data_IF_739298920702
#
_entry.id   IF_739298920702
#
_cell.length_a   1.000
_cell.length_b   1.000
_cell.length_c   1.000
_cell.angle_alpha   90.00
_cell.angle_beta   90.00
_cell.angle_gamma   90.00
#
_symmetry.space_group_name_H-M   'P 1'
#
loop_
_entity.id
_entity.type
_entity.pdbx_description
1 polymer ?
#
# COMPACT_ATOMS: atom_id res chain seq x y z
N UNK A 1 -23.12 -11.54 -18.32
CA UNK A 1 -22.97 -10.62 -16.96
C UNK A 1 -21.72 -9.59 -16.67
N UNK A 2 -20.46 -10.10 -16.46
CA UNK A 2 -19.23 -10.02 -16.64
C UNK A 2 -18.91 -9.93 -18.31
N UNK A 3 -19.02 -9.23 -19.04
CA UNK A 3 -18.03 -8.93 -20.38
C UNK A 3 -16.59 -8.58 -19.96
N UNK A 4 -16.33 -7.82 -19.14
CA UNK A 4 -14.75 -7.41 -18.63
C UNK A 4 -14.06 -8.27 -17.93
N UNK A 5 -14.36 -9.66 -18.07
CA UNK A 5 -13.80 -11.16 -17.64
C UNK A 5 -13.37 -11.61 -18.57
N UNK A 6 -12.56 -12.16 -18.93
CA UNK A 6 -11.58 -12.81 -19.89
C UNK A 6 -10.91 -13.96 -19.53
N UNK A 7 -10.35 -15.07 -20.27
CA UNK A 7 -9.43 -16.02 -20.35
C UNK A 7 -9.71 -16.61 -19.00
N UNK A 8 -11.18 -16.72 -18.28
CA UNK A 8 -11.14 -17.77 -17.53
C UNK A 8 -11.00 -19.42 -17.61
N UNK A 9 -10.06 -19.76 -16.76
CA UNK A 9 -9.25 -20.94 -16.79
C UNK A 9 -9.53 -21.51 -15.20
N UNK A 10 -9.30 -23.00 -15.04
CA UNK A 10 -9.16 -23.83 -14.30
C UNK A 10 -8.01 -24.79 -14.18
N UNK A 11 -7.22 -24.81 -13.05
CA UNK A 11 -6.18 -26.07 -13.07
C UNK A 11 -6.29 -27.53 -12.88
N UNK A 12 -7.76 -27.83 -13.19
CA UNK A 12 -7.98 -28.98 -13.64
C UNK A 12 -7.88 -29.75 -14.73
N UNK A 13 -7.03 -30.64 -14.99
CA UNK A 13 -7.05 -30.74 -16.43
C UNK A 13 -7.85 -32.47 -16.40
N UNK A 14 -9.11 -32.29 -17.19
CA UNK A 14 -10.31 -33.20 -17.16
C UNK A 14 -9.69 -34.22 -18.40
N UNK A 15 -8.49 -33.96 -19.11
CA UNK A 15 -7.64 -34.84 -20.21
C UNK A 15 -7.36 -36.31 -20.37
N UNK A 16 -7.12 -36.62 -19.78
CA UNK A 16 -6.17 -37.51 -19.51
C UNK A 16 -7.53 -39.15 -19.37
N UNK A 17 -7.19 -39.76 -20.59
CA UNK A 17 -7.77 -40.87 -20.43
C UNK A 17 -6.76 -42.27 -19.65
N UNK A 18 -7.17 -42.84 -18.38
CA UNK A 18 -6.93 -44.07 -17.91
C UNK A 18 -7.40 -45.08 -18.60
N UNK A 19 -6.39 -46.60 -18.51
CA UNK A 19 -7.03 -47.67 -19.00
C UNK A 19 -6.85 -48.34 -17.43
N UNK A 20 -8.20 -48.91 -16.97
CA UNK A 20 -8.04 -49.44 -15.77
C UNK A 20 -7.84 -51.14 -16.35
N UNK A 21 -6.89 -51.81 -15.45
CA UNK A 21 -6.97 -53.26 -15.79
C UNK A 21 -7.15 -54.16 -14.58
N UNK A 22 -8.63 -54.57 -14.58
CA UNK A 22 -8.69 -55.65 -13.62
C UNK A 22 -8.68 -56.96 -13.98
N UNK A 23 -8.17 -57.79 -13.39
CA UNK A 23 -8.07 -59.47 -13.35
C UNK A 23 -8.99 -59.74 -13.49
N UNK A 24 -9.55 -60.70 -14.70
CA UNK A 24 -10.85 -61.72 -14.88
C UNK A 24 -10.94 -62.85 -13.68
N UNK A 25 -11.70 -63.58 -13.54
CA UNK A 25 -12.06 -65.07 -12.83
C UNK A 25 -11.22 -66.06 -13.06
N UNK A 26 -11.15 -65.74 -14.74
CA UNK A 26 -10.55 -66.89 -15.26
C UNK A 26 -8.88 -66.56 -14.92
N UNK A 27 -8.47 -65.30 -15.36
CA UNK A 27 -7.05 -64.82 -15.23
C UNK A 27 -6.46 -65.64 -13.59
N UNK A 28 -7.23 -65.05 -12.89
CA UNK A 28 -6.99 -65.22 -11.03
C UNK A 28 -6.97 -67.06 -10.94
N UNK A 29 -7.75 -67.68 -11.92
CA UNK A 29 -8.07 -69.03 -11.53
C UNK A 29 -6.44 -69.90 -12.47
N UNK A 30 -6.24 -69.45 -13.03
CA UNK A 30 -4.44 -69.61 -14.15
C UNK A 30 -3.47 -69.33 -13.17
N UNK A 31 -3.93 -68.83 -12.25
CA UNK A 31 -2.49 -68.43 -11.37
C UNK A 31 -1.87 -66.99 -11.60
N UNK A 32 -2.67 -66.05 -12.54
CA UNK A 32 -1.79 -64.39 -12.68
C UNK A 32 -2.06 -63.51 -11.58
N UNK A 33 -1.28 -62.85 -11.20
CA UNK A 33 -1.78 -61.72 -10.35
C UNK A 33 -1.56 -60.30 -10.47
N UNK A 34 -2.17 -59.83 -9.92
CA UNK A 34 -2.14 -58.24 -9.89
C UNK A 34 -0.66 -57.47 -10.23
N UNK A 35 0.17 -57.72 -9.43
CA UNK A 35 1.54 -57.40 -9.04
C UNK A 35 2.13 -58.45 -10.05
N UNK A 36 2.35 -59.38 -10.58
CA UNK A 36 3.09 -59.97 -11.21
C UNK A 36 2.67 -59.49 -12.75
N UNK A 37 1.38 -59.07 -13.24
CA UNK A 37 1.10 -58.46 -14.28
C UNK A 37 1.47 -57.11 -14.14
N UNK A 38 0.95 -56.28 -12.69
CA UNK A 38 1.62 -55.01 -12.98
C UNK A 38 3.53 -54.84 -13.42
N UNK A 39 3.95 -55.88 -12.78
CA UNK A 39 5.47 -56.08 -13.30
C UNK A 39 5.57 -56.19 -14.43
N UNK A 40 5.33 -56.85 -15.21
CA UNK A 40 5.60 -57.12 -16.51
C UNK A 40 5.12 -56.30 -17.41
N UNK A 41 4.14 -55.56 -17.27
CA UNK A 41 3.08 -54.23 -17.82
C UNK A 41 4.32 -52.99 -17.70
N UNK A 42 4.96 -53.33 -16.55
CA UNK A 42 5.80 -52.22 -16.65
C UNK A 42 6.67 -51.64 -17.18
N UNK A 43 7.56 -53.05 -17.21
CA UNK A 43 8.99 -53.65 -17.92
C UNK A 43 8.57 -53.17 -19.35
N UNK A 44 7.48 -53.96 -20.13
CA UNK A 44 6.84 -53.49 -21.21
C UNK A 44 6.78 -52.42 -21.85
N UNK A 45 6.16 -51.67 -20.90
CA UNK A 45 5.75 -50.00 -21.68
C UNK A 45 6.86 -48.85 -21.36
N UNK A 46 7.76 -49.10 -19.90
CA UNK A 46 8.68 -48.36 -19.49
C UNK A 46 10.27 -48.91 -19.76
N UNK A 47 10.47 -49.89 -20.20
CA UNK A 47 11.84 -50.56 -20.50
C UNK A 47 11.90 -51.23 -18.72
N UNK A 48 13.03 -52.24 -18.90
CA UNK A 48 14.41 -52.65 -17.28
C UNK A 48 15.65 -51.93 -17.53
N UNK A 49 15.86 -51.31 -16.51
CA UNK A 49 16.88 -50.74 -16.47
C UNK A 49 18.07 -52.55 -16.29
N UNK A 50 18.54 -52.73 -17.35
CA UNK A 50 19.09 -54.39 -16.79
C UNK A 50 20.74 -54.26 -16.11
N UNK A 51 21.65 -52.71 -16.39
CA UNK A 51 22.51 -52.45 -15.67
C UNK A 51 22.69 -51.01 -15.73
N UNK A 52 23.37 -50.65 -14.43
CA UNK A 52 24.45 -49.25 -14.62
C UNK A 52 25.72 -50.02 -14.28
N UNK A 53 26.35 -48.58 -14.95
CA UNK A 53 28.21 -49.02 -15.44
C UNK A 53 28.60 -47.58 -14.72
N UNK A 54 29.90 -47.30 -14.73
CA UNK A 54 30.21 -45.61 -14.58
C UNK A 54 30.99 -45.82 -16.13
N UNK A 55 30.54 -44.58 -16.19
CA UNK A 55 31.04 -44.16 -17.36
C UNK A 55 31.88 -41.94 -17.33
N UNK A 56 33.40 -42.41 -17.26
CA UNK A 56 34.15 -41.54 -16.72
C UNK A 56 33.75 -40.69 -15.40
N UNK A 57 33.40 -39.87 -15.05
CA UNK A 57 32.95 -39.15 -13.63
C UNK A 57 31.35 -38.76 -13.36
N UNK A 58 30.71 -39.83 -14.61
CA UNK A 58 29.21 -40.11 -14.37
C UNK A 58 28.92 -41.61 -14.35
N UNK A 59 27.45 -42.11 -14.24
CA UNK A 59 27.06 -43.32 -14.30
C UNK A 59 26.03 -43.86 -15.69
N UNK A 60 26.50 -44.21 -16.26
CA UNK A 60 25.29 -44.63 -17.73
C UNK A 60 24.99 -45.80 -17.86
N UNK A 61 23.54 -46.45 -17.51
CA UNK A 61 22.28 -46.77 -17.45
C UNK A 61 21.98 -48.05 -18.89
N UNK A 62 22.01 -48.88 -18.67
CA UNK A 62 21.57 -50.05 -20.43
C UNK A 62 20.32 -50.34 -19.86
N UNK A 63 19.18 -49.59 -20.77
CA UNK A 63 17.54 -50.07 -20.62
C UNK A 63 17.09 -50.73 -21.80
N UNK A 64 16.31 -51.83 -21.51
CA UNK A 64 16.16 -52.44 -22.47
C UNK A 64 14.66 -52.37 -22.69
N UNK A 65 14.10 -51.78 -23.92
CA UNK A 65 12.90 -51.53 -23.78
C UNK A 65 12.26 -52.55 -25.51
N UNK A 66 11.15 -52.73 -25.35
CA UNK A 66 10.63 -53.04 -26.89
C UNK A 66 10.32 -51.83 -27.66
N UNK A 67 10.34 -52.22 -29.21
CA UNK A 67 10.31 -51.19 -30.18
C UNK A 67 9.50 -50.36 -30.52
N UNK A 68 9.34 -49.16 -30.13
CA UNK A 68 7.89 -48.00 -30.44
C UNK A 68 6.79 -48.53 -31.39
N UNK A 69 7.19 -49.27 -32.13
CA UNK A 69 6.53 -50.11 -33.10
C UNK A 69 5.33 -50.84 -33.07
N UNK A 70 5.48 -51.49 -31.71
CA UNK A 70 4.96 -52.73 -31.00
C UNK A 70 4.08 -52.36 -30.07
N UNK A 71 4.28 -50.62 -29.59
CA UNK A 71 3.52 -50.05 -28.45
C UNK A 71 2.79 -49.24 -29.38
N UNK A 72 1.13 -50.19 -30.11
CA UNK A 72 0.49 -49.63 -30.67
C UNK A 72 -0.65 -49.94 -30.17
N UNK A 73 -2.27 -48.95 -30.72
CA UNK A 73 -3.51 -49.69 -29.90
C UNK A 73 -3.97 -50.77 -29.43
N UNK A 74 -3.77 -51.84 -30.62
CA UNK A 74 -3.42 -53.23 -30.34
C UNK A 74 -2.59 -53.92 -29.19
N UNK A 75 -1.75 -53.46 -28.48
CA UNK A 75 -0.76 -53.88 -27.40
C UNK A 75 -1.41 -54.72 -26.61
N UNK A 76 -2.59 -54.40 -26.12
CA UNK A 76 -3.08 -55.37 -25.10
C UNK A 76 -3.89 -56.47 -25.58
N UNK A 77 -4.15 -56.03 -26.97
CA UNK A 77 -4.92 -57.61 -27.65
C UNK A 77 -3.86 -58.08 -28.30
N UNK A 78 -2.37 -58.23 -28.36
CA UNK A 78 -1.27 -58.50 -29.10
C UNK A 78 -0.50 -59.38 -27.63
N UNK A 79 -0.33 -58.80 -26.31
CA UNK A 79 0.40 -59.31 -25.87
C UNK A 79 0.30 -60.59 -24.79
N UNK A 80 1.05 -61.36 -25.49
CA UNK A 80 0.87 -62.75 -24.54
C UNK A 80 1.98 -62.74 -22.99
N UNK A 81 0.99 -63.43 -22.25
CA UNK A 81 1.46 -63.53 -20.72
C UNK A 81 1.97 -64.47 -20.60
N UNK A 82 3.15 -65.21 -19.99
CA UNK A 82 3.31 -66.45 -19.09
C UNK A 82 2.34 -66.82 -18.04
N UNK A 83 1.89 -68.19 -18.25
CA UNK A 83 1.14 -68.64 -16.80
C UNK A 83 2.30 -69.08 -16.10
N UNK A 84 1.93 -69.20 -14.75
CA UNK A 84 2.97 -70.52 -13.88
C UNK A 84 2.86 -71.50 -14.18
N UNK A 85 1.71 -72.40 -15.19
CA UNK A 85 1.91 -73.52 -16.15
C UNK A 85 2.90 -73.47 -16.90
N UNK A 86 3.67 -72.37 -17.72
CA UNK A 86 3.89 -72.21 -18.65
C UNK A 86 3.67 -71.74 -19.90
N UNK A 87 2.23 -71.98 -20.29
CA UNK A 87 1.64 -71.60 -20.72
C UNK A 87 1.47 -69.94 -21.40
N UNK A 88 1.35 -69.41 -22.78
CA UNK A 88 1.37 -68.10 -23.11
C UNK A 88 -0.38 -67.87 -23.51
N UNK A 89 -0.53 -66.76 -22.60
CA UNK A 89 -2.04 -66.36 -23.12
C UNK A 89 -1.96 -64.83 -23.13
N UNK A 90 -3.07 -64.69 -23.77
CA UNK A 90 -3.47 -63.53 -24.52
C UNK A 90 -3.79 -62.54 -23.36
N UNK A 91 -3.48 -61.29 -23.14
CA UNK A 91 -3.81 -60.52 -21.99
C UNK A 91 -4.90 -60.03 -22.02
N UNK A 92 -5.51 -60.04 -22.95
CA UNK A 92 -7.38 -59.59 -23.39
C UNK A 92 -8.33 -60.48 -22.75
N UNK A 93 -7.36 -61.30 -22.88
CA UNK A 93 -8.18 -62.87 -22.08
C UNK A 93 -8.12 -63.15 -20.36
N UNK A 94 -7.11 -62.28 -20.17
CA UNK A 94 -6.20 -62.36 -18.31
C UNK A 94 -7.25 -61.25 -17.85
N UNK A 95 -7.03 -60.31 -17.98
CA UNK A 95 -7.99 -58.84 -17.44
C UNK A 95 -8.78 -58.26 -18.30
N UNK A 96 -9.80 -57.45 -18.00
CA UNK A 96 -10.86 -56.57 -18.00
C UNK A 96 -10.47 -55.16 -17.93
N UNK A 97 -10.19 -54.35 -19.52
CA UNK A 97 -9.98 -53.25 -18.99
C UNK A 97 -11.40 -52.24 -19.15
N UNK A 98 -11.47 -51.36 -18.24
CA UNK A 98 -12.16 -50.30 -18.07
C UNK A 98 -11.48 -49.11 -18.79
N UNK A 99 -12.14 -47.91 -18.65
CA UNK A 99 -11.85 -46.74 -19.36
C UNK A 99 -12.38 -45.60 -18.19
N UNK A 100 -11.56 -44.41 -17.85
CA UNK A 100 -11.84 -43.91 -16.72
C UNK A 100 -10.53 -42.23 -16.92
N UNK A 101 -11.79 -41.61 -17.20
CA UNK A 101 -10.83 -40.29 -17.45
C UNK A 101 -10.33 -39.79 -15.81
N UNK A 102 -9.34 -39.94 -15.51
CA UNK A 102 -8.98 -39.59 -13.95
C UNK A 102 -8.32 -38.14 -14.08
N UNK A 103 -7.81 -37.55 -13.29
CA UNK A 103 -7.04 -36.30 -12.88
C UNK A 103 -5.80 -36.60 -13.04
N UNK A 104 -5.25 -35.76 -14.18
CA UNK A 104 -4.03 -35.93 -14.70
C UNK A 104 -2.97 -34.93 -13.42
N UNK A 105 -3.41 -34.38 -12.65
CA UNK A 105 -2.59 -33.59 -11.37
C UNK A 105 -3.37 -33.29 -10.05
N UNK A 106 -2.78 -33.45 -9.06
CA UNK A 106 -3.80 -33.42 -8.08
C UNK A 106 -3.05 -31.86 -7.11
N UNK A 107 -3.20 -31.24 -6.97
CA UNK A 107 -2.40 -29.71 -6.31
C UNK A 107 -3.22 -29.74 -4.80
N UNK A 108 -2.34 -29.37 -4.04
CA UNK A 108 -2.43 -29.47 -2.19
C UNK A 108 -1.46 -28.21 -1.80
N UNK A 109 -2.29 -27.62 -1.20
CA UNK A 109 -1.33 -26.29 -0.68
C UNK A 109 -1.41 -26.67 1.29
N UNK A 110 -0.37 -26.89 2.08
CA UNK A 110 -0.69 -27.39 3.43
C UNK A 110 -1.44 -28.54 3.62
N UNK A 111 -1.66 -29.39 2.49
CA UNK A 111 -2.19 -30.30 2.91
C UNK A 111 -3.30 -30.65 2.21
N UNK A 112 -4.37 -29.43 1.72
CA UNK A 112 -5.25 -29.23 1.90
C UNK A 112 -5.70 -29.36 -0.04
N UNK A 113 -6.47 -30.20 -0.83
CA UNK A 113 -6.63 -30.27 -2.26
C UNK A 113 -6.96 -28.57 -2.79
N UNK A 114 -6.36 -27.89 -3.70
CA UNK A 114 -6.99 -26.98 -4.25
C UNK A 114 -7.06 -26.75 -5.90
N UNK A 115 -7.82 -26.05 -5.79
CA UNK A 115 -8.04 -25.86 -7.65
C UNK A 115 -7.93 -24.83 -7.84
N UNK A 116 -7.42 -23.78 -8.70
CA UNK A 116 -6.63 -22.77 -8.94
C UNK A 116 -8.22 -22.24 -9.94
N UNK A 117 -8.34 -21.10 -10.10
CA UNK A 117 -9.69 -20.65 -10.80
C UNK A 117 -9.16 -19.43 -11.21
N UNK A 118 -8.43 -18.90 -12.45
CA UNK A 118 -7.68 -17.85 -12.52
C UNK A 118 -8.34 -17.12 -13.99
N UNK A 119 -8.60 -15.93 -14.22
CA UNK A 119 -9.16 -14.63 -14.88
C UNK A 119 -8.63 -13.37 -15.28
N UNK A 120 -8.27 -13.23 -16.45
CA UNK A 120 -8.14 -11.57 -16.67
C UNK A 120 -9.20 -10.56 -16.69
N UNK A 121 -9.42 -9.96 -15.71
CA UNK A 121 -9.94 -8.38 -15.62
C UNK A 121 -9.55 -7.30 -16.62
N UNK A 122 -10.19 -6.44 -17.50
CA UNK A 122 -9.70 -5.61 -18.39
C UNK A 122 -9.20 -3.96 -17.00
N UNK A 123 -8.13 -3.66 -17.28
CA UNK A 123 -7.58 -2.71 -16.65
C UNK A 123 -8.79 -1.29 -17.20
N UNK A 124 -9.38 -1.24 -18.58
CA UNK A 124 -9.90 -0.37 -19.29
C UNK A 124 -10.78 0.57 -18.10
N UNK A 125 -11.27 0.15 -17.30
CA UNK A 125 -12.27 0.42 -16.47
C UNK A 125 -11.80 -0.39 -14.83
N UNK A 126 -10.94 0.55 -14.11
CA UNK A 126 -10.32 0.30 -12.64
C UNK A 126 -11.78 0.49 -11.68
N UNK A 127 -12.71 1.25 -11.69
CA UNK A 127 -14.26 1.35 -11.13
C UNK A 127 -15.19 0.17 -11.31
N UNK A 128 -14.86 -0.24 -12.52
CA UNK A 128 -15.81 -1.50 -12.81
C UNK A 128 -15.29 -2.55 -12.27
N UNK A 129 -13.78 -2.74 -12.55
CA UNK A 129 -13.33 -3.77 -11.63
C UNK A 129 -13.06 -3.93 -10.28
N UNK A 130 -13.36 -2.55 -9.75
CA UNK A 130 -13.19 -2.94 -7.88
C UNK A 130 -14.68 -3.40 -7.36
N UNK A 131 -15.42 -3.20 -8.51
CA UNK A 131 -17.33 -3.57 -8.14
C UNK A 131 -17.32 -4.69 -8.36
N UNK A 132 -16.44 -5.55 -9.50
CA UNK A 132 -16.65 -6.86 -9.62
C UNK A 132 -16.09 -7.55 -8.83
N UNK A 133 -14.97 -7.39 -8.52
CA UNK A 133 -14.42 -8.07 -7.12
C UNK A 133 -14.84 -8.01 -5.97
N UNK A 134 -15.74 -6.70 -5.44
CA UNK A 134 -16.16 -6.87 -4.56
C UNK A 134 -17.84 -7.81 -4.42
N UNK A 135 -18.00 -7.91 -5.45
CA UNK A 135 -19.34 -8.38 -5.99
C UNK A 135 -18.80 -9.74 -5.89
N UNK A 136 -18.03 -10.51 -6.49
CA UNK A 136 -17.33 -11.71 -6.37
C UNK A 136 -17.06 -12.43 -4.75
N UNK A 137 -16.20 -11.34 -3.90
CA UNK A 137 -16.03 -11.16 -2.74
C UNK A 137 -17.30 -11.29 -1.45
N UNK A 138 -18.17 -10.72 -1.67
CA UNK A 138 -19.24 -10.69 -0.68
C UNK A 138 -20.48 -11.66 -1.33
N UNK A 139 -20.52 -11.81 -2.64
CA UNK A 139 -22.17 -12.64 -3.34
C UNK A 139 -21.76 -14.10 -3.33
N UNK A 140 -20.62 -14.04 -4.55
CA UNK A 140 -20.33 -14.92 -5.68
C UNK A 140 -19.85 -16.00 -5.00
N UNK A 141 -18.33 -15.81 -3.95
CA UNK A 141 -17.56 -16.97 -3.15
C UNK A 141 -18.52 -17.26 -1.91
N UNK A 142 -19.25 -16.37 -1.22
CA UNK A 142 -20.14 -17.34 -0.17
C UNK A 142 -21.00 -17.95 -0.10
N UNK A 143 -21.92 -17.77 -1.71
CA UNK A 143 -22.77 -18.70 -1.85
C UNK A 143 -22.57 -20.11 -2.83
N UNK A 144 -21.04 -19.84 -3.26
CA UNK A 144 -20.28 -21.35 -3.59
C UNK A 144 -19.74 -21.97 -2.16
N UNK A 145 -19.45 -21.74 -1.95
CA UNK A 145 -19.09 -21.76 -0.24
C UNK A 145 -20.18 -22.05 0.50
N UNK A 146 -21.39 -21.74 0.53
CA UNK A 146 -22.70 -22.18 1.26
C UNK A 146 -23.19 -23.36 0.81
N UNK A 147 -23.16 -23.21 -0.68
CA UNK A 147 -23.66 -24.38 -1.92
C UNK A 147 -23.45 -25.27 -2.03
N UNK A 148 -21.82 -25.77 -1.81
CA UNK A 148 -21.21 -26.80 -2.34
C UNK A 148 -20.02 -27.01 -1.02
N UNK A 149 -19.73 -26.36 0.16
CA UNK A 149 -19.11 -26.45 1.44
C UNK A 149 -17.82 -26.40 0.89
N UNK A 150 -17.62 -25.46 -0.04
CA UNK A 150 -16.03 -25.63 -0.63
C UNK A 150 -15.09 -24.26 0.32
N UNK A 151 -14.23 -23.86 0.88
CA UNK A 151 -13.87 -22.77 1.13
C UNK A 151 -12.80 -22.17 0.04
N UNK A 152 -13.14 -20.92 -0.30
CA UNK A 152 -12.13 -20.24 -1.12
C UNK A 152 -11.15 -19.30 -0.44
N UNK A 153 -10.11 -19.28 -1.09
CA UNK A 153 -9.07 -17.84 -0.61
C UNK A 153 -9.01 -17.21 -1.94
N UNK A 154 -9.22 -15.75 -1.96
CA UNK A 154 -8.96 -14.88 -3.06
C UNK A 154 -7.17 -15.02 -3.31
N UNK A 155 -6.49 -15.50 -3.91
CA UNK A 155 -4.91 -15.30 -4.49
C UNK A 155 -5.20 -14.44 -5.39
N UNK A 156 -3.71 -13.80 -5.43
CA UNK A 156 -3.43 -12.89 -6.50
C UNK A 156 -2.67 -11.66 -6.49
N UNK A 157 -2.02 -10.65 -7.74
CA UNK A 157 -1.51 -9.70 -7.46
C UNK A 157 -2.44 -8.31 -6.71
N UNK A 158 -3.60 -8.06 -6.46
CA UNK A 158 -4.37 -7.57 -5.86
C UNK A 158 -4.45 -7.82 -4.41
N UNK A 159 -3.92 -8.76 -3.84
CA UNK A 159 -3.97 -9.41 -2.31
C UNK A 159 -2.86 -8.96 -2.05
N UNK A 160 -1.03 -9.04 -2.72
CA UNK A 160 0.16 -8.88 -2.44
C UNK A 160 -0.07 -7.39 -2.74
N UNK A 161 -0.75 -6.58 -3.30
CA UNK A 161 -0.47 -5.16 -3.39
C UNK A 161 -1.11 -4.43 -2.34
N UNK A 162 -2.28 -5.10 -1.72
CA UNK A 162 -2.93 -4.42 -0.70
C UNK A 162 -2.00 -4.77 0.70
N UNK A 163 -1.43 -6.06 1.11
CA UNK A 163 -0.49 -6.47 1.79
C UNK A 163 0.73 -5.32 1.92
N UNK A 164 1.58 -5.41 0.84
CA UNK A 164 2.58 -4.15 0.23
C UNK A 164 2.22 -2.80 0.92
N UNK A 165 0.77 -2.74 0.78
CA UNK A 165 0.36 -1.29 1.21
C UNK A 165 0.15 -0.96 2.45
N UNK A 166 -0.48 -2.13 2.85
CA UNK A 166 -0.31 -1.96 4.81
C UNK A 166 0.81 -1.57 5.07
N UNK A 167 2.22 -2.92 4.59
CA UNK A 167 3.13 -2.88 5.33
C UNK A 167 4.18 -1.56 5.14
N UNK A 168 3.79 -0.71 3.83
CA UNK A 168 4.52 0.66 3.09
C UNK A 168 4.03 1.62 4.02
N UNK A 169 2.71 1.75 4.22
CA UNK A 169 1.96 2.87 5.37
C UNK A 169 2.75 2.41 6.68
N UNK A 170 2.32 1.38 7.04
CA UNK A 170 3.38 1.09 8.96
C UNK A 170 5.05 1.59 7.95
N UNK A 171 5.56 1.31 7.20
CA UNK A 171 6.89 1.72 6.82
C UNK A 171 6.96 2.97 7.03
N UNK A 172 6.54 3.89 6.07
CA UNK A 172 6.23 5.09 5.58
C UNK A 172 6.05 5.45 7.22
N UNK A 173 5.05 5.40 8.15
CA UNK A 173 4.76 5.76 9.68
C UNK A 173 6.38 6.04 10.84
N UNK A 174 6.90 4.57 10.70
CA UNK A 174 7.74 4.53 11.78
C UNK A 174 9.06 5.35 11.09
N UNK A 175 8.83 5.33 9.57
CA UNK A 175 10.11 6.09 8.86
C UNK A 175 10.01 7.32 9.30
N UNK A 176 8.94 8.02 9.07
CA UNK A 176 8.29 10.05 9.62
C UNK A 176 8.97 10.16 10.59
N UNK A 177 8.39 9.10 11.74
CA UNK A 177 8.73 9.49 12.95
C UNK A 177 10.10 9.63 13.32
N UNK A 178 10.66 7.96 12.68
CA UNK A 178 12.39 8.31 12.84
C UNK A 178 12.89 8.96 12.40
N UNK A 179 13.13 9.92 11.20
CA UNK A 179 13.31 11.14 10.64
C UNK A 179 12.65 12.13 11.18
N UNK A 180 11.89 12.57 12.22
CA UNK A 180 10.83 13.43 13.01
C UNK A 180 12.18 13.66 14.36
N UNK A 181 12.60 12.32 15.00
CA UNK A 181 13.28 12.43 15.77
C UNK A 181 14.60 12.45 16.03
N UNK A 182 15.35 12.29 14.32
CA UNK A 182 16.80 12.81 14.10
C UNK A 182 16.92 13.81 13.66
N UNK A 183 15.66 14.82 13.22
CA UNK A 183 15.53 16.30 12.95
C UNK A 183 15.72 17.29 14.09
N UNK A 184 15.09 16.46 15.11
CA UNK A 184 14.70 16.96 16.51
C UNK A 184 15.97 17.12 17.45
N UNK A 185 16.97 16.01 17.38
CA UNK A 185 17.92 15.76 17.64
C UNK A 185 19.17 16.69 16.76
N UNK A 186 19.08 17.24 15.43
CA UNK A 186 19.77 17.73 14.61
C UNK A 186 19.65 18.90 15.11
N UNK A 187 18.68 19.58 15.11
CA UNK A 187 18.38 21.01 15.29
C UNK A 187 18.06 21.14 16.75
N UNK A 188 18.39 20.00 17.71
CA UNK A 188 18.04 20.31 18.74
C UNK A 188 16.50 21.52 19.14
N UNK A 189 15.86 21.23 18.98
CA UNK A 189 13.98 21.75 18.38
C UNK A 189 13.26 20.40 17.94
N UNK A 190 12.31 20.66 18.84
CA UNK A 190 11.11 19.96 18.40
C UNK A 190 9.98 20.55 17.28
N UNK A 191 10.10 22.06 17.47
CA UNK A 191 9.55 22.73 16.14
C UNK A 191 9.79 22.95 14.77
N UNK A 192 11.39 22.44 14.90
CA UNK A 192 11.90 23.09 13.11
C UNK A 192 11.92 21.76 12.51
N UNK A 193 11.93 20.83 13.12
CA UNK A 193 11.12 19.10 12.32
C UNK A 193 9.86 19.12 11.73
N UNK A 194 9.04 19.80 12.44
CA UNK A 194 7.75 20.14 12.13
C UNK A 194 7.89 20.92 10.36
N UNK A 195 8.42 21.81 10.58
CA UNK A 195 8.25 22.85 9.37
C UNK A 195 8.80 22.40 8.22
N UNK A 196 9.92 21.75 8.45
CA UNK A 196 10.73 20.94 7.86
C UNK A 196 9.60 19.80 6.99
N UNK A 197 9.01 18.96 7.85
CA UNK A 197 7.97 18.13 7.04
C UNK A 197 6.47 18.49 6.38
N UNK A 198 6.46 19.50 6.89
CA UNK A 198 5.56 20.20 6.81
C UNK A 198 5.23 20.04 5.08
N UNK A 199 6.08 19.89 4.07
CA UNK A 199 6.11 20.07 3.03
C UNK A 199 5.75 19.12 2.24
N UNK A 200 5.92 17.24 2.87
CA UNK A 200 5.84 16.31 2.10
C UNK A 200 4.43 16.30 1.94
N UNK A 201 3.24 16.65 2.11
CA UNK A 201 1.99 16.60 2.06
C UNK A 201 1.93 17.87 0.67
N UNK A 202 2.61 18.96 0.40
CA UNK A 202 2.71 19.64 -0.99
C UNK A 202 3.10 18.95 -1.81
N UNK A 203 4.55 17.68 -1.49
CA UNK A 203 5.22 17.25 -2.76
C UNK A 203 4.36 16.14 -3.14
N UNK A 204 3.37 15.81 -2.75
CA UNK A 204 2.23 14.44 -3.07
C UNK A 204 1.49 15.35 -3.87
N UNK A 205 1.24 16.67 -3.68
CA UNK A 205 0.61 17.15 -5.09
C UNK A 205 1.11 17.35 -6.09
N UNK A 206 2.89 17.46 -6.21
CA UNK A 206 3.39 17.45 -7.17
C UNK A 206 3.24 15.59 -7.86
N UNK A 207 3.23 14.66 -7.20
CA UNK A 207 3.29 13.15 -7.45
C UNK A 207 1.83 13.36 -8.11
N UNK A 208 0.83 13.55 -7.74
CA UNK A 208 -0.68 13.22 -8.37
C UNK A 208 -0.49 13.61 -9.56
N UNK A 209 -0.10 15.18 -10.00
CA UNK A 209 -0.13 15.98 -11.08
C UNK A 209 0.29 15.43 -11.85
N UNK A 210 1.75 14.76 -11.79
CA UNK A 210 2.44 13.72 -12.78
C UNK A 210 2.38 12.24 -12.88
N UNK A 211 1.22 11.63 -12.08
CA UNK A 211 0.79 10.44 -12.62
C UNK A 211 -0.74 10.65 -13.43
N UNK A 212 -1.09 11.88 -13.20
CA UNK A 212 -2.62 12.07 -14.27
C UNK A 212 -2.31 12.74 -15.36
N UNK A 213 -0.82 13.25 -15.58
CA UNK A 213 -0.25 14.37 -16.78
C UNK A 213 0.33 13.18 -17.80
N UNK A 214 0.70 12.04 -17.48
CA UNK A 214 1.24 10.69 -17.42
C UNK A 214 0.10 9.71 -18.19
N UNK A 215 -1.27 9.82 -17.57
CA UNK A 215 -2.25 8.61 -17.58
C UNK A 215 -1.34 7.28 -16.95
N UNK A 216 -0.94 7.09 -15.83
CA UNK A 216 0.17 6.12 -15.41
C UNK A 216 -0.74 6.09 -13.92
N UNK A 217 -1.62 4.91 -13.67
CA UNK A 217 -1.95 5.02 -12.15
C UNK A 217 -0.99 4.29 -11.34
N UNK A 218 -1.87 5.15 -9.87
CA UNK A 218 -0.62 4.84 -8.78
C UNK A 218 -0.69 3.40 -8.42
N UNK A 219 0.86 3.10 -8.20
CA UNK A 219 0.91 1.17 -7.84
C UNK A 219 2.09 1.34 -6.84
N UNK A 220 2.11 0.15 -6.15
CA UNK A 220 3.30 -0.02 -5.34
C UNK A 220 4.60 0.94 -5.59
N UNK A 221 4.86 0.84 -6.58
CA UNK A 221 6.20 1.57 -7.51
C UNK A 221 6.20 2.97 -7.27
N UNK A 222 5.11 3.34 -7.18
CA UNK A 222 4.62 5.05 -6.75
C UNK A 222 4.78 5.36 -5.24
N UNK A 223 4.65 4.19 -4.53
CA UNK A 223 4.74 4.30 -3.35
C UNK A 223 6.89 4.55 -2.50
N UNK A 224 7.34 3.65 -3.27
CA UNK A 224 8.61 3.33 -3.22
C UNK A 224 9.45 5.33 -3.91
N UNK A 225 9.12 5.49 -4.84
CA UNK A 225 9.05 7.07 -5.90
C UNK A 225 9.38 7.86 -4.22
N UNK A 226 7.78 8.07 -3.75
CA UNK A 226 7.24 8.75 -2.59
C UNK A 226 8.07 9.20 -1.66
N UNK A 227 8.92 7.97 -1.07
CA UNK A 227 9.97 7.44 0.05
C UNK A 227 11.09 7.94 -0.47
N UNK A 228 11.49 7.66 -1.43
CA UNK A 228 12.95 8.48 -2.24
C UNK A 228 12.89 9.94 -2.13
N UNK A 229 11.49 10.41 -2.88
CA UNK A 229 11.31 11.71 -3.09
C UNK A 229 10.86 12.41 -1.78
N UNK A 230 10.49 12.22 -0.53
CA UNK A 230 10.73 12.70 0.92
C UNK A 230 12.09 12.68 1.13
N UNK A 231 12.86 11.78 1.23
CA UNK A 231 14.64 12.16 1.65
C UNK A 231 15.18 13.15 1.35
N UNK A 232 14.91 13.54 -0.41
CA UNK A 232 15.68 14.02 -1.02
C UNK A 232 14.92 15.64 -0.92
N UNK A 233 13.39 16.08 -0.98
CA UNK A 233 13.10 17.22 -0.29
C UNK A 233 13.10 17.65 1.10
N UNK A 234 13.44 17.09 2.00
CA UNK A 234 14.20 16.47 3.53
C UNK A 234 15.49 17.16 3.43
N UNK A 235 16.33 16.80 2.77
CA UNK A 235 17.62 16.98 2.71
C UNK A 235 17.74 18.49 2.16
N UNK A 236 17.23 18.60 1.29
CA UNK A 236 17.12 20.37 0.73
C UNK A 236 16.91 21.36 2.06
N UNK A 237 15.42 20.86 2.63
CA UNK A 237 15.04 21.73 3.50
C UNK A 237 15.89 21.50 4.58
N UNK A 238 16.75 20.72 5.09
CA UNK A 238 17.52 20.75 6.18
C UNK A 238 18.19 21.63 5.89
N UNK A 239 19.13 21.87 5.12
CA UNK A 239 20.64 22.28 4.32
C UNK A 239 20.27 23.70 4.50
N UNK A 240 18.38 23.95 3.85
CA UNK A 240 18.28 25.51 4.29
C UNK A 240 18.00 26.17 5.67
N UNK A 241 17.26 25.44 6.20
CA UNK A 241 16.55 25.75 7.67
C UNK A 241 17.99 26.10 8.50
N UNK A 242 19.03 25.10 8.64
CA UNK A 242 20.55 24.98 9.15
C UNK A 242 20.98 26.42 8.61
N UNK A 243 21.09 26.78 7.42
CA UNK A 243 21.56 28.64 7.12
C UNK A 243 20.63 29.14 7.74
N UNK A 244 19.34 29.02 7.60
CA UNK A 244 19.00 30.35 7.95
C UNK A 244 18.66 30.33 9.69
N UNK A 245 18.95 29.26 10.61
CA UNK A 245 19.20 29.39 12.04
C UNK A 245 20.79 30.14 12.11
N UNK A 246 21.40 29.61 11.35
CA UNK A 246 23.33 30.18 11.50
C UNK A 246 23.14 31.60 11.11
N UNK A 247 22.18 32.35 9.72
CA UNK A 247 22.07 33.87 9.78
C UNK A 247 21.27 34.43 10.69
N UNK A 248 20.47 33.57 11.47
CA UNK A 248 19.40 34.28 12.34
C UNK A 248 20.52 34.44 13.48
N UNK A 249 21.42 33.69 14.09
CA UNK A 249 22.35 34.11 15.34
C UNK A 249 22.83 36.11 14.88
N UNK A 250 23.41 36.50 14.07
CA UNK A 250 24.24 37.64 13.91
C UNK A 250 22.75 38.90 13.05
N UNK A 251 21.54 38.32 12.91
CA UNK A 251 21.00 38.88 11.68
C UNK A 251 19.73 38.76 12.18
N UNK A 252 18.43 39.73 11.99
CA UNK A 252 17.41 38.84 12.47
C UNK A 252 16.46 38.15 11.80
N UNK A 253 15.63 37.72 11.72
CA UNK A 253 15.02 35.88 11.51
C UNK A 253 14.67 36.65 9.61
N UNK A 254 13.75 37.70 9.55
CA UNK A 254 13.76 37.89 8.28
C UNK A 254 14.82 38.28 7.17
N UNK A 255 15.80 39.36 7.62
CA UNK A 255 16.84 39.18 6.61
C UNK A 255 18.05 37.63 6.43
N UNK A 256 17.66 37.32 7.65
CA UNK A 256 18.15 35.89 7.53
C UNK A 256 17.77 34.31 6.68
N UNK A 257 16.54 34.91 6.88
CA UNK A 257 15.60 33.98 5.34
C UNK A 257 15.76 34.04 4.34
N UNK A 258 15.77 35.65 4.00
CA UNK A 258 16.05 35.95 2.34
C UNK A 258 17.71 35.93 2.13
N UNK A 259 18.41 36.33 3.17
CA UNK A 259 19.87 35.79 2.40
C UNK A 259 20.03 34.14 2.51
N UNK A 260 19.96 33.70 3.25
CA UNK A 260 20.33 32.24 2.88
C UNK A 260 19.32 31.83 1.67
N UNK A 261 17.48 31.96 1.42
CA UNK A 261 16.81 31.41 0.49
C UNK A 261 17.65 31.93 -0.90
N UNK A 262 18.38 33.21 -1.01
CA UNK A 262 19.07 33.27 -1.90
C UNK A 262 20.59 32.76 -2.04
N UNK A 263 20.98 32.45 -1.31
CA UNK A 263 22.25 31.56 -0.99
C UNK A 263 22.34 30.12 -1.49
N UNK A 264 21.18 29.59 -1.20
CA UNK A 264 20.61 28.18 -1.31
C UNK A 264 20.28 27.88 -2.78
N UNK A 265 19.50 28.95 -3.08
CA UNK A 265 18.80 29.04 -4.64
C UNK A 265 19.43 27.92 -5.92
N UNK A 266 21.10 28.40 -5.98
CA UNK A 266 21.61 27.39 -6.87
C UNK A 266 21.67 26.26 -6.57
N UNK A 267 22.19 25.69 -5.19
CA UNK A 267 22.30 24.58 -4.71
C UNK A 267 21.12 23.55 -4.93
N UNK A 268 20.06 23.84 -4.38
CA UNK A 268 18.60 23.57 -4.61
C UNK A 268 18.20 22.96 -6.02
N UNK A 269 18.26 24.25 -6.86
CA UNK A 269 18.12 24.19 -8.46
C UNK A 269 18.82 23.04 -9.29
N UNK A 270 20.30 22.75 -8.88
CA UNK A 270 21.31 22.10 -8.99
C UNK A 270 20.95 20.40 -8.81
N UNK A 271 20.63 20.26 -7.65
CA UNK A 271 20.69 19.10 -6.96
C UNK A 271 19.25 18.48 -8.21
N UNK A 272 18.04 19.39 -7.68
CA UNK A 272 16.48 18.93 -8.57
C UNK A 272 16.76 18.49 -10.09
N UNK A 273 17.57 19.51 -10.56
CA UNK A 273 17.57 19.35 -12.02
C UNK A 273 18.55 18.58 -12.45
N UNK A 274 19.63 17.99 -11.50
CA UNK A 274 20.54 16.70 -11.85
C UNK A 274 19.56 16.00 -11.56
N UNK A 275 18.87 15.26 -10.76
CA UNK A 275 18.01 14.19 -10.56
C UNK A 275 16.31 14.24 -11.50
N UNK A 276 16.37 15.27 -11.75
CA UNK A 276 14.66 15.23 -12.89
C UNK A 276 15.45 14.75 -14.10
N UNK A 277 16.45 15.72 -14.73
CA UNK A 277 17.31 15.49 -16.11
C UNK A 277 17.69 13.92 -16.10
N UNK A 278 18.29 13.53 -15.27
CA UNK A 278 18.58 11.86 -15.01
C UNK A 278 17.97 11.31 -14.95
N UNK A 279 16.77 11.08 -14.58
CA UNK A 279 15.47 10.15 -15.20
C UNK A 279 14.47 10.52 -15.64
N UNK A 280 14.16 11.94 -16.31
CA UNK A 280 13.59 12.07 -17.32
C UNK A 280 13.24 10.86 -18.52
N UNK A 281 14.56 10.94 -19.40
CA UNK A 281 14.63 10.06 -19.84
C UNK A 281 14.29 8.33 -20.37
N UNK A 282 13.83 7.77 -18.85
CA UNK A 282 13.33 6.70 -18.48
C UNK A 282 11.78 6.86 -18.51
N UNK A 283 11.42 7.93 -19.06
CA UNK A 283 9.98 8.59 -19.11
C UNK A 283 9.53 7.90 -20.12
N UNK A 284 10.34 8.26 -21.34
CA UNK A 284 10.16 8.08 -22.84
C UNK A 284 10.50 6.36 -22.94
N UNK A 285 11.44 5.64 -22.17
CA UNK A 285 11.61 4.51 -22.43
C UNK A 285 9.90 3.61 -23.06
N UNK A 286 10.29 2.24 -23.52
CA UNK A 286 9.36 1.79 -24.38
C UNK A 286 9.36 0.46 -23.92
N UNK A 287 10.96 -0.20 -23.11
CA UNK A 287 11.05 -1.85 -23.21
C UNK A 287 10.08 -2.08 -22.09
N UNK A 288 9.49 -2.86 -21.99
CA UNK A 288 8.67 -3.76 -21.28
C UNK A 288 9.52 -3.88 -20.07
N UNK A 289 10.28 -4.14 -19.69
CA UNK A 289 11.68 -4.22 -18.29
C UNK A 289 11.64 -3.18 -18.01
N UNK A 290 11.44 -1.51 -18.37
CA UNK A 290 11.75 -0.62 -17.64
C UNK A 290 9.89 0.43 -17.47
N UNK A 291 8.97 -0.56 -18.02
CA UNK A 291 7.69 -0.19 -17.89
C UNK A 291 7.49 0.34 -16.69
N UNK A 292 7.45 -1.31 -15.58
CA UNK A 292 7.50 -0.94 -14.33
C UNK A 292 8.25 -0.16 -13.60
N UNK A 293 9.08 0.76 -13.74
CA UNK A 293 9.78 1.58 -12.88
C UNK A 293 9.39 3.01 -13.08
N UNK A 294 8.23 3.30 -14.32
CA UNK A 294 7.46 4.41 -15.11
C UNK A 294 6.92 5.08 -13.69
N UNK A 295 5.95 4.12 -12.63
CA UNK A 295 5.69 5.25 -11.80
C UNK A 295 6.64 5.75 -10.62
N UNK A 296 7.36 5.15 -10.27
CA UNK A 296 8.53 5.59 -9.69
C UNK A 296 8.97 6.81 -10.01
N UNK A 297 9.62 7.01 -11.37
CA UNK A 297 10.41 7.79 -11.99
C UNK A 297 9.31 9.07 -12.19
N UNK A 298 7.86 8.77 -12.76
CA UNK A 298 7.00 10.10 -12.58
C UNK A 298 6.62 10.90 -11.70
N UNK A 299 6.83 9.97 -10.00
CA UNK A 299 6.68 10.42 -8.73
C UNK A 299 8.00 11.01 -8.46
N UNK A 300 9.31 10.58 -8.73
CA UNK A 300 10.61 11.35 -8.34
C UNK A 300 10.29 12.64 -9.22
N UNK A 301 10.19 12.58 -10.65
CA UNK A 301 10.77 13.51 -11.44
C UNK A 301 9.80 14.78 -11.32
N UNK A 302 8.62 14.51 -11.43
CA UNK A 302 7.45 15.57 -10.50
C UNK A 302 7.44 15.95 -9.20
N UNK A 303 7.03 15.11 -8.67
CA UNK A 303 7.07 15.25 -6.82
C UNK A 303 8.48 16.43 -6.89
N UNK A 304 9.76 16.06 -7.14
CA UNK A 304 11.09 16.95 -6.84
C UNK A 304 10.69 18.43 -7.67
N UNK A 305 10.82 18.25 -8.88
CA UNK A 305 10.09 19.52 -9.62
C UNK A 305 9.28 20.29 -9.09
N UNK A 306 8.29 19.54 -8.10
CA UNK A 306 7.06 20.87 -7.67
C UNK A 306 7.95 21.00 -6.57
N UNK A 307 8.57 20.22 -5.78
CA UNK A 307 9.30 19.75 -4.22
C UNK A 307 10.47 21.26 -3.90
N UNK A 308 11.01 21.34 -5.38
CA UNK A 308 11.57 22.08 -5.45
C UNK A 308 11.44 23.75 -5.31
N UNK A 309 10.23 23.80 -5.58
CA UNK A 309 8.82 25.87 -5.82
C UNK A 309 9.10 25.62 -4.26
N UNK A 310 8.27 24.31 -3.68
CA UNK A 310 7.91 23.80 -2.15
C UNK A 310 9.26 24.41 -1.01
N UNK A 311 9.92 24.12 -1.79
CA UNK A 311 11.58 24.32 -0.60
C UNK A 311 11.74 25.94 -0.85
N UNK A 312 11.94 26.86 -2.01
CA UNK A 312 12.59 27.47 -2.23
C UNK A 312 11.41 28.81 -1.84
N UNK A 313 9.90 28.34 -2.19
CA UNK A 313 8.99 29.41 -1.40
C UNK A 313 8.27 29.16 0.17
N UNK A 314 7.90 27.96 -0.36
CA UNK A 314 7.06 27.57 1.34
C UNK A 314 8.13 27.83 2.31
N UNK A 315 9.05 26.47 2.34
CA UNK A 315 9.99 26.90 3.55
C UNK A 315 10.16 28.28 3.98
N UNK A 316 10.73 28.72 3.83
CA UNK A 316 10.84 30.74 3.91
C UNK A 316 9.54 31.35 4.88
N UNK A 317 8.34 30.84 4.10
CA UNK A 317 6.95 31.39 4.61
C UNK A 317 7.03 30.69 6.05
N UNK A 318 7.08 29.21 5.68
CA UNK A 318 6.30 28.29 7.21
C UNK A 318 7.49 28.56 8.36
N UNK A 319 9.14 29.26 7.84
CA UNK A 319 9.66 29.79 9.10
C UNK A 319 9.49 31.12 9.70
N UNK A 320 9.20 31.93 9.00
CA UNK A 320 8.45 33.51 8.97
C UNK A 320 6.91 32.99 10.30
N UNK A 321 5.73 32.33 9.06
CA UNK A 321 4.79 31.84 10.52
C UNK A 321 5.27 30.98 11.65
N UNK A 322 6.08 30.60 11.97
CA UNK A 322 6.78 29.53 12.84
C UNK A 322 6.84 30.80 14.05
N UNK A 323 7.78 32.04 13.80
CA UNK A 323 8.36 33.33 14.53
C UNK A 323 7.14 34.04 15.28
N UNK A 324 5.99 34.10 14.16
CA UNK A 324 5.33 35.03 14.66
C UNK A 324 3.79 34.31 15.09
N UNK A 325 4.00 32.76 15.37
CA UNK A 325 3.02 31.62 16.18
C UNK A 325 4.23 31.92 17.64
N UNK A 326 5.34 31.77 17.25
CA UNK A 326 6.30 31.72 18.63
C UNK A 326 5.94 32.86 19.48
N UNK A 327 5.90 34.00 18.64
CA UNK A 327 5.96 35.07 19.33
C UNK A 327 4.44 35.81 20.35
N UNK A 328 3.60 35.42 19.59
CA UNK A 328 2.22 35.25 20.15
C UNK A 328 1.99 34.29 21.43
N UNK A 329 2.74 33.26 21.13
CA UNK A 329 2.63 32.33 22.49
C UNK A 329 3.46 32.63 23.65
N UNK A 330 4.53 33.44 22.97
CA UNK A 330 5.42 34.15 24.23
C UNK A 330 4.57 35.24 24.98
N UNK A 331 3.94 36.10 24.21
CA UNK A 331 2.93 37.35 24.91
C UNK A 331 2.28 36.54 25.55
N UNK A 332 1.37 35.42 25.17
CA UNK A 332 -0.21 35.05 25.82
C UNK A 332 0.74 34.48 27.13
N UNK A 333 1.76 33.80 26.89
CA UNK A 333 2.34 33.42 28.68
C UNK A 333 2.78 33.99 29.48
N UNK A 334 3.49 35.49 28.70
CA UNK A 334 3.83 36.47 29.50
C UNK A 334 2.51 37.57 30.20
N UNK A 335 1.56 37.77 29.69
CA UNK A 335 0.63 38.59 30.31
C UNK A 335 -0.27 37.39 31.41
N UNK A 336 -0.46 35.85 31.06
CA UNK A 336 -0.67 35.18 31.94
C UNK A 336 0.09 34.86 33.24
N UNK A 337 1.36 34.97 32.46
CA UNK A 337 2.32 34.53 34.48
C UNK A 337 2.84 35.94 34.69
N UNK A 338 2.80 37.18 34.18
CA UNK A 338 3.43 38.40 34.44
C UNK A 338 2.43 38.97 35.97
N UNK A 339 2.94 39.54 37.22
CA UNK A 339 2.64 40.12 37.98
C UNK A 339 2.21 41.49 38.24
N UNK A 340 1.84 42.25 37.00
CA UNK A 340 1.75 43.45 36.77
C UNK A 340 -0.10 43.99 36.69
N UNK A 341 0.26 45.33 37.28
CA UNK A 341 -0.87 45.88 38.08
C UNK A 341 -2.05 46.08 36.77
N UNK A 342 -2.54 45.36 36.46
CA UNK A 342 -3.58 45.83 35.49
C UNK A 342 -4.49 44.34 35.38
N UNK A 343 -5.48 44.43 35.58
CA UNK A 343 -6.27 43.51 35.64
C UNK A 343 -6.91 43.24 34.25
N UNK A 344 -7.24 44.24 33.24
CA UNK A 344 -7.27 44.24 31.75
C UNK A 344 -6.24 43.33 30.73
N UNK A 345 -5.09 43.43 31.15
CA UNK A 345 -4.75 42.39 30.52
C UNK A 345 -4.29 41.02 30.79
N UNK A 346 -4.55 41.00 31.74
CA UNK A 346 -4.89 39.62 32.35
C UNK A 346 -6.14 39.21 31.66
N UNK A 347 -7.42 39.55 31.81
CA UNK A 347 -8.33 38.97 31.39
C UNK A 347 -9.24 38.47 30.35
N UNK A 348 -8.19 39.86 29.10
CA UNK A 348 -7.75 39.53 27.99
C UNK A 348 -7.17 38.12 27.50
N UNK A 349 -6.28 38.24 27.80
CA UNK A 349 -5.10 37.00 27.89
C UNK A 349 -5.50 35.49 28.23
N UNK A 350 -6.36 35.98 29.41
CA UNK A 350 -7.55 34.35 29.60
C UNK A 350 -8.67 34.23 28.74
N UNK A 351 -9.46 35.23 27.91
CA UNK A 351 -10.14 34.75 27.00
C UNK A 351 -9.48 34.32 25.68
N UNK A 352 -8.17 35.00 25.36
CA UNK A 352 -7.67 34.41 24.37
C UNK A 352 -6.79 32.80 24.59
N UNK A 353 -6.74 32.52 25.62
CA UNK A 353 -6.27 31.82 25.77
C UNK A 353 -7.07 30.64 26.38
N UNK A 354 -8.26 30.20 26.68
CA UNK A 354 -9.98 29.34 26.62
C UNK A 354 -10.18 29.79 25.38
N UNK A 355 -10.29 30.68 24.12
CA UNK A 355 -10.32 30.52 22.85
C UNK A 355 -9.83 29.30 22.29
N UNK A 356 -8.39 29.32 22.25
CA UNK A 356 -7.73 28.48 21.77
C UNK A 356 -7.96 27.32 22.12
N UNK A 357 -7.89 27.18 23.58
CA UNK A 357 -8.39 26.00 24.04
C UNK A 357 -9.33 25.22 23.31
N UNK A 358 -10.58 26.41 23.48
CA UNK A 358 -12.00 25.75 23.16
C UNK A 358 -11.81 25.21 21.38
N UNK A 359 -10.88 25.93 20.42
CA UNK A 359 -10.77 26.17 19.19
C UNK A 359 -10.09 24.36 19.33
N UNK A 360 -9.10 24.19 19.49
CA UNK A 360 -8.35 22.85 20.05
C UNK A 360 -9.39 21.56 20.34
N UNK A 361 -9.82 21.82 21.25
CA UNK A 361 -10.49 21.01 22.00
C UNK A 361 -11.77 20.53 20.38
N UNK A 362 -12.36 21.67 20.02
CA UNK A 362 -13.09 21.32 19.08
C UNK A 362 -13.04 20.56 18.11
N UNK A 363 -11.54 21.25 17.57
CA UNK A 363 -10.74 20.25 16.33
C UNK A 363 -10.59 18.63 16.56
N UNK A 364 -10.59 18.70 18.25
CA UNK A 364 -10.37 17.18 18.38
C UNK A 364 -11.63 16.39 18.63
N UNK A 365 -12.55 16.95 18.69
CA UNK A 365 -13.57 16.32 18.62
C UNK A 365 -14.40 15.91 17.71
N UNK A 366 -14.25 17.11 16.62
CA UNK A 366 -14.75 17.40 15.27
C UNK A 366 -13.78 16.62 14.08
N UNK A 367 -12.89 17.54 13.70
CA UNK A 367 -12.44 17.04 12.44
C UNK A 367 -10.63 16.03 12.62
N UNK A 368 -10.39 16.03 14.12
CA UNK A 368 -9.05 15.03 14.44
C UNK A 368 -9.50 13.09 14.59
N UNK A 369 -10.83 13.16 14.71
CA UNK A 369 -11.17 11.72 14.44
C UNK A 369 -11.24 11.51 13.07
N UNK A 370 -11.85 12.01 12.28
CA UNK A 370 -11.88 11.80 10.81
C UNK A 370 -10.79 12.11 10.22
N UNK A 371 -9.77 12.69 10.42
CA UNK A 371 -8.42 12.26 9.72
C UNK A 371 -7.97 11.58 9.87
N UNK A 372 -8.38 10.41 11.10
CA UNK A 372 -7.24 9.47 11.70
C UNK A 372 -8.18 7.89 11.34
N UNK A 373 -9.58 7.96 11.57
CA UNK A 373 -10.59 6.98 10.84
C UNK A 373 -11.44 6.89 10.15
N UNK A 374 -11.02 8.31 9.35
CA UNK A 374 -12.20 8.29 8.19
C UNK A 374 -13.42 8.20 8.54
N UNK A 375 -14.27 7.84 9.47
CA UNK A 375 -15.40 8.34 10.19
C UNK A 375 -15.57 8.98 11.34
N UNK A 376 -16.90 9.86 11.28
CA UNK A 376 -18.15 10.99 12.44
C UNK A 376 -17.63 9.93 13.59
N UNK A 377 -17.52 10.91 14.34
CA UNK A 377 -17.43 10.54 15.74
C UNK A 377 -19.35 9.86 15.98
N UNK A 378 -19.29 8.49 16.66
CA UNK A 378 -20.71 8.00 16.88
C UNK A 378 -21.44 9.39 17.18
N UNK A 379 -21.88 10.19 18.60
CA UNK A 379 -22.15 10.92 18.67
C UNK A 379 -22.84 12.17 17.77
N UNK A 380 -21.86 12.79 16.98
CA UNK A 380 -21.63 13.79 15.94
C UNK A 380 -22.80 12.92 14.70
N UNK A 381 -22.14 12.02 14.46
CA UNK A 381 -22.98 10.94 13.30
C UNK A 381 -24.60 11.10 13.51
N UNK A 382 -24.77 10.57 14.73
CA UNK A 382 -26.32 10.84 15.03
C UNK A 382 -27.07 12.32 14.92
N UNK A 383 -26.45 13.10 15.10
CA UNK A 383 -26.56 14.85 15.36
C UNK A 383 -26.97 15.25 14.02
N UNK A 384 -26.33 14.83 13.04
CA UNK A 384 -26.03 15.24 11.85
C UNK A 384 -26.23 13.71 10.07
N UNK A 385 -27.45 13.37 10.40
CA UNK A 385 -27.79 12.11 9.48
C UNK A 385 -27.80 12.22 7.93
N UNK A 386 -28.01 13.84 7.65
CA UNK A 386 -27.89 14.01 6.20
C UNK A 386 -26.75 13.92 5.66
N UNK A 387 -25.55 14.04 6.30
CA UNK A 387 -23.45 14.19 5.89
C UNK A 387 -23.35 13.15 6.35
N UNK A 388 -24.15 12.11 7.10
CA UNK A 388 -23.32 11.18 7.49
C UNK A 388 -22.15 10.21 6.30
N UNK A 389 -23.23 10.06 5.39
CA UNK A 389 -21.94 9.27 3.86
C UNK A 389 -20.93 10.56 3.44
N UNK A 390 -20.54 11.68 3.58
CA UNK A 390 -19.83 12.24 3.45
C UNK A 390 -18.96 12.93 4.88
N UNK A 391 -17.75 11.98 5.66
CA UNK A 391 -17.49 12.59 6.72
C UNK A 391 -16.86 13.81 6.98
N UNK A 392 -15.55 13.71 5.72
CA UNK A 392 -14.63 14.66 5.95
C UNK A 392 -15.66 15.98 5.50
N UNK A 393 -15.98 16.34 5.05
CA UNK A 393 -17.19 17.45 4.83
C UNK A 393 -18.04 17.82 6.01
N UNK A 394 -18.88 16.83 6.13
CA UNK A 394 -19.70 17.23 7.66
C UNK A 394 -18.85 17.84 8.88
N UNK A 395 -17.30 17.30 9.20
CA UNK A 395 -16.54 17.60 9.94
C UNK A 395 -15.49 18.96 9.91
N UNK A 396 -15.50 19.28 8.67
CA UNK A 396 -14.60 20.83 8.02
C UNK A 396 -16.07 21.68 8.58
N UNK A 397 -17.36 21.08 8.37
CA UNK A 397 -18.58 22.19 8.42
C UNK A 397 -19.02 22.46 9.61
N UNK A 398 -18.82 21.42 10.82
CA UNK A 398 -18.70 21.52 12.36
C UNK A 398 -17.87 22.12 12.82
N UNK A 399 -16.31 22.15 12.61
CA UNK A 399 -15.09 22.50 12.85
C UNK A 399 -15.48 24.38 12.20
N UNK A 400 -15.58 24.40 11.11
CA UNK A 400 -15.89 26.01 10.83
C UNK A 400 -16.89 27.06 11.49
N UNK A 401 -17.96 26.02 11.31
CA UNK A 401 -19.13 27.00 12.47
C UNK A 401 -19.04 26.67 14.16
N UNK A 402 -18.24 25.87 14.57
CA UNK A 402 -18.18 25.71 15.84
C UNK A 402 -16.81 26.64 16.47
N UNK A 403 -16.13 26.55 15.07
CA UNK A 403 -14.87 27.34 15.49
C UNK A 403 -15.68 29.43 15.70
N UNK A 404 -15.89 29.22 14.40
CA UNK A 404 -16.82 30.82 13.95
C UNK A 404 -17.68 30.96 15.82
N UNK A 405 -18.42 30.34 16.37
CA UNK A 405 -18.96 30.29 17.47
C UNK A 405 -18.25 30.54 18.91
N UNK A 406 -17.39 30.47 18.64
CA UNK A 406 -16.07 30.28 19.60
C UNK A 406 -15.38 31.83 19.71
N UNK A 407 -14.69 31.81 18.77
CA UNK A 407 -14.27 33.27 18.31
C UNK A 407 -15.28 34.40 18.85
N UNK A 408 -16.44 34.38 18.17
CA UNK A 408 -17.41 35.14 18.38
C UNK A 408 -17.71 35.12 19.91
N UNK A 409 -17.86 34.13 20.80
CA UNK A 409 -17.92 34.72 22.14
C UNK A 409 -16.55 35.14 23.23
N UNK A 410 -15.26 34.19 22.65
CA UNK A 410 -14.02 34.90 22.63
C UNK A 410 -14.31 36.43 22.58
N UNK A 411 -14.44 36.69 21.32
CA UNK A 411 -14.72 38.39 21.19
C UNK A 411 -15.16 39.44 22.19
N UNK A 412 -16.80 38.62 22.29
CA UNK A 412 -17.74 39.29 23.61
C UNK A 412 -17.15 39.43 24.96
N UNK A 413 -16.75 38.20 24.96
CA UNK A 413 -15.79 37.89 26.74
C UNK A 413 -14.67 38.94 26.87
N UNK A 414 -14.07 39.03 25.28
CA UNK A 414 -12.59 40.04 25.42
C UNK A 414 -13.37 41.73 25.57
N UNK A 415 -14.69 41.94 24.73
CA UNK A 415 -14.76 42.75 24.96
C UNK A 415 -15.52 43.96 25.72
N UNK A 416 -16.36 42.68 26.88
CA UNK A 416 -17.10 43.16 28.11
C UNK A 416 -15.51 43.15 29.52
N UNK A 417 -14.83 42.36 29.35
CA UNK A 417 -13.96 42.44 30.32
C UNK A 417 -12.85 43.99 29.72
N UNK A 418 -12.90 44.30 28.60
CA UNK A 418 -12.32 45.88 28.27
C UNK A 418 -13.08 46.83 28.99
N UNK A 419 -14.52 46.60 28.83
CA UNK A 419 -15.38 48.00 29.32
C UNK A 419 -15.99 47.63 30.88
N UNK A 420 -15.62 46.53 31.51
CA UNK A 420 -15.92 46.99 33.18
C UNK A 420 -14.55 47.36 33.68
N UNK A 421 -13.80 46.91 33.19
CA UNK A 421 -12.41 47.75 33.91
C UNK A 421 -12.30 49.16 33.39
N UNK A 422 -12.97 49.82 32.38
CA UNK A 422 -12.99 51.58 32.38
C UNK A 422 -13.57 52.28 33.30
N UNK A 423 -14.48 51.46 34.27
CA UNK A 423 -15.31 52.43 35.37
C UNK A 423 -14.63 53.06 36.71
N UNK A 424 -13.11 52.91 36.86
CA UNK A 424 -12.58 54.12 37.39
C UNK A 424 -11.68 55.10 36.93
N UNK A 425 -12.42 56.12 36.69
CA UNK A 425 -11.59 57.58 36.55
C UNK A 425 -10.99 57.72 37.68
N UNK A 426 -9.69 58.08 38.39
CA UNK A 426 -9.51 58.86 39.67
C UNK A 426 -9.77 60.33 40.12
N UNK A 427 -10.55 60.04 40.92
CA UNK A 427 -11.21 61.52 41.38
C UNK A 427 -10.51 62.24 41.57
N UNK A 428 -10.99 63.46 41.16
CA UNK A 428 -10.20 64.97 41.74
C UNK A 428 -10.07 65.16 43.31
N UNK A 429 -8.56 65.56 43.62
CA UNK A 429 -8.54 65.97 44.44
C UNK A 429 -8.21 67.47 44.41
N UNK A 430 -8.36 68.40 44.76
CA UNK A 430 -8.39 69.72 44.46
C UNK A 430 -8.68 70.03 46.04
N UNK A 431 -7.62 71.36 46.09
CA UNK A 431 -7.52 72.11 47.43
C UNK A 431 -6.31 71.61 48.33
N UNK A 432 -5.52 72.04 48.98
CA UNK A 432 -4.73 73.43 49.15
C UNK A 432 -3.45 73.90 48.63
#
# INVERSE_FOLDING_TARGET
>A
QYGEVSAVEDSMAYDKEELLLDLTAQGAALGFTIEELGRVLRHRLNGIEAATYPDGPRSAAIRVELPARELTADFLERTLLRAPSGDYLPLADIVSVKRSTGFSTVRRENGLRVVSVTGDLSEDDPARAEEIMRELEQVVLPRIESDLGVAWRLAGLSEQERDFMADARLGLGLGLIGIYLTLAWIFASWSRPVVVMAIIPFGLVGTIYGHMAWDVPMSMFTVVGLIGMVGIIINDSIVLVSTVDDYARSRGLIPAIVDATADRLRPVLLTTLTTVLGLMPLLFERSQQAQFLKPTVITLVYGLGFGMLLVLLVVPALLAVQQDVSRQIRALRHALRGHSRGGRARAVARTTASAALGLAALFVATAGPVLVTGALPGPLAAALPMLADRPMTAALLLFLGGGAMVLVVAYALAARAMVRAGGHSPGQTQNS
#
